data_IF_406076551893
#
_entry.id   IF_406076551893
#
_cell.length_a   1.000
_cell.length_b   1.000
_cell.length_c   1.000
_cell.angle_alpha   90.00
_cell.angle_beta   90.00
_cell.angle_gamma   90.00
#
_symmetry.space_group_name_H-M   'P 1'
#
loop_
_entity.id
_entity.type
_entity.pdbx_description
1 polymer ?
#
# COMPACT_ATOMS: atom_id res chain seq x y z
N UNK A 1 7.65 3.13 -22.12
CA UNK A 1 7.75 4.52 -22.12
C UNK A 1 6.30 5.19 -21.47
N UNK A 2 6.35 5.66 -20.71
CA UNK A 2 4.83 6.58 -20.00
C UNK A 2 4.92 7.60 -20.21
N UNK A 3 6.18 8.66 -21.11
CA UNK A 3 5.93 9.96 -21.39
C UNK A 3 4.46 10.28 -22.25
N UNK A 4 4.58 9.56 -23.65
CA UNK A 4 2.98 10.05 -23.54
C UNK A 4 2.06 9.70 -23.43
N UNK A 5 2.06 9.19 -22.29
CA UNK A 5 0.09 9.38 -21.51
C UNK A 5 0.33 9.80 -20.35
N UNK A 6 1.79 10.86 -19.70
CA UNK A 6 1.90 11.60 -18.63
C UNK A 6 0.90 12.67 -18.75
N UNK A 7 -0.06 12.91 -17.67
CA UNK A 7 -0.92 14.36 -17.71
C UNK A 7 -0.30 14.75 -16.57
N UNK A 8 -0.19 16.48 -16.36
CA UNK A 8 -0.57 17.45 -15.20
C UNK A 8 -2.10 17.39 -14.89
N UNK A 9 -2.83 17.46 -15.69
CA UNK A 9 -4.48 17.63 -15.11
C UNK A 9 -4.98 16.56 -14.81
N UNK A 10 -5.39 16.53 -13.70
CA UNK A 10 -6.36 15.10 -13.06
C UNK A 10 -7.70 15.06 -13.56
N UNK A 11 -8.37 16.17 -13.85
CA UNK A 11 -9.46 16.42 -15.07
C UNK A 11 -9.17 15.52 -16.29
N UNK A 12 -7.88 15.10 -16.97
CA UNK A 12 -7.87 14.63 -18.06
C UNK A 12 -7.90 13.06 -18.11
N UNK A 13 -7.64 13.01 -16.89
CA UNK A 13 -8.08 10.98 -16.60
C UNK A 13 -9.78 10.69 -16.43
N UNK A 14 -10.55 11.79 -15.66
CA UNK A 14 -11.90 11.58 -16.43
C UNK A 14 -12.29 12.12 -17.51
N UNK A 15 -11.94 12.72 -18.48
CA UNK A 15 -12.38 13.03 -20.19
C UNK A 15 -12.34 11.39 -20.88
N UNK A 16 -11.34 10.56 -20.18
CA UNK A 16 -11.23 9.45 -20.95
C UNK A 16 -11.22 8.09 -20.21
N UNK A 17 -11.61 7.29 -21.05
CA UNK A 17 -11.68 5.26 -20.38
C UNK A 17 -10.75 4.98 -20.20
N UNK A 18 -9.74 5.30 -20.27
CA UNK A 18 -8.42 4.82 -20.09
C UNK A 18 -6.84 5.49 -20.37
N UNK A 19 -5.69 5.26 -20.45
CA UNK A 19 -4.49 5.25 -20.89
C UNK A 19 -3.64 6.76 -20.59
N UNK A 20 -3.93 7.16 -19.44
CA UNK A 20 -3.54 8.44 -18.94
C UNK A 20 -3.04 8.10 -17.83
N UNK A 21 -2.03 8.72 -17.43
CA UNK A 21 -0.85 8.90 -16.18
C UNK A 21 -0.84 10.46 -15.37
N UNK A 22 -1.28 10.20 -14.11
CA UNK A 22 -0.69 11.53 -13.40
C UNK A 22 0.39 10.95 -12.42
N UNK A 23 0.80 11.89 -11.90
CA UNK A 23 1.86 12.28 -10.70
C UNK A 23 0.91 12.38 -9.20
N UNK A 24 0.40 11.82 -8.34
CA UNK A 24 0.17 12.41 -7.53
C UNK A 24 0.96 11.98 -6.31
N UNK A 25 1.32 13.32 -5.67
CA UNK A 25 2.20 13.42 -4.53
C UNK A 25 1.64 12.86 -3.33
N UNK A 26 2.25 12.12 -2.71
CA UNK A 26 1.63 11.25 -1.50
C UNK A 26 2.64 11.71 -0.18
N UNK A 27 2.74 12.29 0.81
CA UNK A 27 3.72 11.74 2.23
C UNK A 27 3.53 10.33 2.67
N UNK A 28 4.86 9.59 2.34
CA UNK A 28 4.96 8.50 2.68
C UNK A 28 4.78 8.60 4.39
N UNK A 29 4.17 7.25 4.71
CA UNK A 29 4.30 6.30 6.26
C UNK A 29 5.50 5.51 6.32
N UNK A 30 6.77 5.30 6.89
CA UNK A 30 7.76 4.44 6.71
C UNK A 30 7.19 3.09 7.25
N UNK A 31 6.13 2.74 6.62
CA UNK A 31 5.99 1.30 6.45
C UNK A 31 5.54 0.78 5.39
N UNK A 32 6.15 -0.83 5.42
CA UNK A 32 6.25 -1.46 4.41
C UNK A 32 5.76 -3.45 4.98
N UNK A 33 5.29 -3.92 3.60
CA UNK A 33 5.15 -5.17 4.27
C UNK A 33 6.35 -6.25 4.79
N UNK A 34 7.37 -6.37 4.02
CA UNK A 34 8.72 -6.45 4.08
C UNK A 34 8.68 -6.50 5.83
N UNK A 35 8.72 -5.14 5.90
CA UNK A 35 9.27 -5.20 7.57
C UNK A 35 7.70 -5.83 8.56
N UNK A 36 6.73 -5.59 8.01
CA UNK A 36 5.33 -6.10 9.15
C UNK A 36 5.39 -7.54 9.13
N UNK A 37 6.00 -8.27 7.90
CA UNK A 37 6.41 -9.66 8.31
C UNK A 37 7.43 -10.26 9.09
N UNK A 38 8.50 -9.94 8.56
CA UNK A 38 9.57 -9.48 9.89
C UNK A 38 9.34 -9.44 11.21
N UNK A 39 8.22 -8.48 11.63
CA UNK A 39 7.75 -8.40 13.04
C UNK A 39 7.18 -9.69 13.07
N UNK A 40 6.05 -9.74 12.63
CA UNK A 40 5.31 -11.16 12.76
C UNK A 40 5.45 -12.42 13.02
N UNK A 41 7.00 -13.13 12.17
CA UNK A 41 7.86 -14.04 11.99
C UNK A 41 8.28 -13.78 13.40
N UNK A 42 9.00 -12.57 13.49
CA UNK A 42 9.32 -12.95 15.07
C UNK A 42 8.47 -12.87 16.25
N UNK A 43 7.36 -13.19 16.24
CA UNK A 43 6.21 -13.37 16.69
C UNK A 43 5.99 -11.81 17.76
N UNK A 44 6.07 -10.68 17.05
CA UNK A 44 5.97 -9.40 17.61
C UNK A 44 4.03 -9.42 17.13
N UNK A 45 4.19 -8.05 18.14
CA UNK A 45 2.42 -7.42 17.14
C UNK A 45 2.84 -6.07 16.30
N UNK A 46 2.79 -5.69 14.98
CA UNK A 46 3.22 -4.85 14.26
C UNK A 46 1.65 -3.84 14.54
N UNK A 47 1.75 -3.30 15.72
CA UNK A 47 0.75 -1.83 16.32
C UNK A 47 0.83 -1.08 15.34
N UNK A 48 0.13 0.18 15.48
CA UNK A 48 -0.20 0.63 14.30
C UNK A 48 0.74 0.49 12.94
N UNK A 49 1.29 -0.07 12.23
CA UNK A 49 1.14 -0.45 10.98
C UNK A 49 0.43 -1.26 10.17
N UNK A 50 -0.59 -1.21 11.21
CA UNK A 50 -1.58 -2.17 10.30
C UNK A 50 -2.95 -1.50 10.98
N UNK A 51 -3.96 -1.33 10.48
CA UNK A 51 -5.64 -1.59 10.88
C UNK A 51 -5.47 -2.50 12.02
N UNK A 52 -6.39 -2.03 12.79
CA UNK A 52 -6.57 -3.29 14.09
C UNK A 52 -7.18 -4.08 14.10
N UNK A 53 -8.05 -4.48 13.34
CA UNK A 53 -9.22 -5.62 13.50
C UNK A 53 -8.42 -6.42 12.19
N UNK A 54 -7.21 -6.30 11.98
CA UNK A 54 -6.46 -7.21 11.35
C UNK A 54 -5.72 -7.95 12.05
N UNK A 55 -5.51 -7.88 13.30
CA UNK A 55 -4.55 -7.83 14.71
C UNK A 55 -5.92 -9.09 15.41
N UNK A 56 -6.75 -8.11 15.43
CA UNK A 56 -7.78 -9.46 15.78
C UNK A 56 -8.49 -10.64 15.10
N UNK A 57 -7.65 -10.97 14.23
CA UNK A 57 -7.98 -11.72 13.03
C UNK A 57 -6.56 -12.51 12.98
N UNK A 58 -6.37 -13.54 13.92
CA UNK A 58 -5.15 -14.12 14.06
C UNK A 58 -4.95 -15.38 12.65
N UNK A 59 -6.26 -15.66 12.23
CA UNK A 59 -6.25 -16.58 10.88
C UNK A 59 -6.04 -16.04 10.11
N UNK A 60 -5.98 -14.82 9.67
CA UNK A 60 -5.24 -14.18 8.33
C UNK A 60 -4.08 -14.00 8.89
N UNK A 61 -3.38 -13.65 9.70
CA UNK A 61 -1.82 -13.13 9.82
C UNK A 61 -1.34 -14.38 10.23
N UNK A 62 -1.94 -15.73 10.65
CA UNK A 62 -1.00 -17.25 10.77
C UNK A 62 0.01 -17.63 9.65
N UNK A 63 -0.37 -17.02 8.53
CA UNK A 63 0.93 -17.78 7.37
C UNK A 63 2.16 -16.38 7.32
N UNK A 64 2.32 -15.53 7.90
CA UNK A 64 3.44 -14.71 8.13
C UNK A 64 3.68 -15.00 9.71
N UNK A 65 3.59 -15.47 10.46
CA UNK A 65 4.27 -15.63 11.80
C UNK A 65 5.02 -16.90 12.14
N UNK A 66 5.53 -17.71 11.06
CA UNK A 66 6.44 -18.70 10.83
C UNK A 66 7.57 -18.39 10.48
#
# INVERSE_FOLDING_TARGET
AISGRLTTDPQGIRATHAGRVVLMPITPLEISATRVRELLAAGQQPRYLLPVELLDSPTLLAPYRR
#
